data_IF_443079903446
#
_entry.id   IF_443079903446
#
_cell.length_a   1.000
_cell.length_b   1.000
_cell.length_c   1.000
_cell.angle_alpha   90.00
_cell.angle_beta   90.00
_cell.angle_gamma   90.00
#
_symmetry.space_group_name_H-M   'P 1'
#
loop_
_entity.id
_entity.type
_entity.pdbx_description
1 polymer ?
#
# COMPACT_ATOMS: atom_id res chain seq x y z
N UNK A 1 0.36 -26.72 -43.07
CA UNK A 1 0.69 -25.33 -42.78
C UNK A 1 2.05 -25.42 -42.05
N UNK A 2 3.21 -24.90 -42.51
CA UNK A 2 4.64 -24.56 -42.62
C UNK A 2 5.08 -23.25 -41.58
N UNK A 3 4.90 -23.59 -40.46
CA UNK A 3 5.47 -22.61 -39.19
C UNK A 3 6.92 -22.31 -39.43
N UNK A 4 7.43 -21.52 -40.21
CA UNK A 4 8.80 -20.88 -39.87
C UNK A 4 8.98 -19.67 -39.61
N UNK A 5 10.37 -19.52 -38.84
CA UNK A 5 10.25 -18.14 -37.66
C UNK A 5 11.02 -17.48 -39.30
N UNK A 6 10.77 -16.57 -39.06
CA UNK A 6 11.21 -14.88 -39.70
C UNK A 6 12.68 -14.55 -39.84
N UNK A 7 13.27 -14.80 -39.86
CA UNK A 7 14.98 -14.40 -39.18
C UNK A 7 15.06 -12.98 -39.66
N UNK A 8 14.60 -12.15 -40.91
CA UNK A 8 14.77 -11.17 -40.92
C UNK A 8 14.52 -9.90 -39.82
N UNK A 9 12.79 -10.51 -38.87
CA UNK A 9 12.52 -9.42 -37.87
C UNK A 9 13.58 -10.12 -36.16
N UNK A 10 13.66 -11.13 -36.49
CA UNK A 10 15.07 -11.20 -35.49
C UNK A 10 15.65 -10.99 -35.02
N UNK A 11 16.70 -10.40 -36.36
CA UNK A 11 18.11 -9.83 -36.82
C UNK A 11 17.99 -7.94 -36.69
N UNK A 12 16.20 -7.91 -36.69
CA UNK A 12 16.04 -6.35 -36.43
C UNK A 12 15.58 -6.00 -35.06
N UNK A 13 14.93 -7.31 -34.09
CA UNK A 13 14.95 -6.95 -32.53
C UNK A 13 16.20 -7.30 -32.08
N UNK A 14 17.41 -7.87 -32.14
CA UNK A 14 18.30 -7.54 -32.04
C UNK A 14 19.50 -6.42 -32.37
N UNK A 15 19.16 -5.88 -32.83
CA UNK A 15 19.27 -4.36 -33.28
C UNK A 15 19.50 -3.49 -31.87
N UNK A 16 17.90 -3.29 -30.98
CA UNK A 16 17.08 -2.95 -30.28
C UNK A 16 17.14 -3.46 -28.95
N UNK A 17 17.73 -4.60 -28.85
CA UNK A 17 17.83 -5.54 -27.37
C UNK A 17 18.88 -4.93 -26.64
N UNK A 18 18.33 -4.87 -25.63
CA UNK A 18 18.87 -3.99 -24.14
C UNK A 18 19.03 -2.27 -24.33
N UNK A 19 18.10 -1.74 -25.36
CA UNK A 19 17.92 -0.25 -25.39
C UNK A 19 16.34 0.06 -24.72
N UNK A 20 16.85 1.05 -23.85
CA UNK A 20 15.19 1.25 -23.33
C UNK A 20 14.65 3.28 -23.58
N UNK A 21 13.85 3.08 -24.69
CA UNK A 21 13.45 4.20 -24.96
C UNK A 21 12.24 4.88 -24.30
N UNK A 22 12.01 6.13 -23.97
CA UNK A 22 11.00 6.76 -23.08
C UNK A 22 10.42 7.93 -24.52
N UNK A 23 8.94 7.56 -24.54
CA UNK A 23 8.30 8.38 -25.22
C UNK A 23 7.58 9.15 -24.63
N UNK A 24 7.27 10.55 -24.75
CA UNK A 24 6.65 11.22 -23.67
C UNK A 24 5.76 12.54 -24.74
N UNK A 25 4.92 12.45 -23.91
CA UNK A 25 3.90 14.12 -24.76
C UNK A 25 4.76 15.23 -23.49
N UNK A 26 5.12 15.20 -22.64
CA UNK A 26 5.84 16.21 -21.80
C UNK A 26 7.06 16.81 -22.26
N UNK A 27 7.29 18.09 -22.06
CA UNK A 27 8.09 19.14 -22.33
C UNK A 27 9.45 18.82 -21.20
N UNK A 28 9.30 18.20 -20.22
CA UNK A 28 10.17 17.95 -19.33
C UNK A 28 12.15 17.43 -20.17
N UNK A 29 13.04 17.75 -19.31
CA UNK A 29 13.95 17.25 -19.93
C UNK A 29 14.37 15.86 -19.83
N UNK A 30 15.13 15.17 -20.98
CA UNK A 30 14.93 13.90 -20.74
C UNK A 30 15.52 13.13 -19.40
N UNK A 31 16.38 14.10 -18.89
CA UNK A 31 16.77 13.32 -17.21
C UNK A 31 15.58 13.11 -16.44
N UNK A 32 14.94 14.32 -16.35
CA UNK A 32 13.49 14.18 -15.27
C UNK A 32 12.79 12.99 -15.80
N UNK A 33 12.47 12.99 -17.49
CA UNK A 33 11.53 11.66 -17.79
C UNK A 33 11.95 10.58 -17.53
N UNK A 34 13.17 10.11 -17.70
CA UNK A 34 13.69 9.29 -16.75
C UNK A 34 13.62 9.08 -15.27
N UNK A 35 14.02 10.13 -14.84
CA UNK A 35 13.66 9.95 -12.95
C UNK A 35 12.14 9.56 -12.68
N UNK A 36 11.31 10.55 -13.46
CA UNK A 36 9.85 10.44 -13.25
C UNK A 36 9.10 9.01 -13.44
N UNK A 37 10.32 8.34 -14.32
CA UNK A 37 8.99 6.92 -14.91
C UNK A 37 9.80 5.93 -13.80
N UNK A 38 11.12 6.18 -13.68
CA UNK A 38 11.84 5.44 -12.22
C UNK A 38 10.95 5.21 -11.48
N UNK A 39 9.86 6.29 -10.84
CA UNK A 39 8.87 6.33 -9.40
C UNK A 39 7.58 5.26 -9.94
N UNK A 40 7.73 4.81 -11.03
CA UNK A 40 6.71 3.92 -11.90
C UNK A 40 6.26 2.77 -10.37
N UNK A 41 8.04 1.95 -10.10
CA UNK A 41 7.92 1.24 -8.79
C UNK A 41 6.94 1.09 -7.77
N UNK A 42 6.96 3.14 -7.25
CA UNK A 42 6.06 3.05 -5.74
C UNK A 42 4.58 2.65 -7.01
N UNK A 43 4.19 2.59 -7.53
CA UNK A 43 2.77 2.18 -7.94
C UNK A 43 2.93 0.55 -8.19
N UNK A 44 3.78 -0.55 -8.22
CA UNK A 44 4.41 -1.60 -8.10
C UNK A 44 3.98 -1.87 -6.75
N UNK A 45 4.98 -1.21 -5.51
CA UNK A 45 5.01 -1.46 -4.29
C UNK A 45 3.23 -1.31 -3.66
N UNK A 46 2.87 -0.24 -3.86
CA UNK A 46 1.77 0.01 -3.86
C UNK A 46 0.41 -1.12 -3.93
N UNK A 47 0.37 -1.90 -5.45
CA UNK A 47 -0.16 -3.19 -5.71
C UNK A 47 0.70 -4.46 -4.65
N UNK A 48 1.89 -4.14 -4.29
CA UNK A 48 2.16 -5.59 -3.47
C UNK A 48 1.61 -5.08 -1.89
N UNK A 49 1.24 -4.05 -1.35
CA UNK A 49 1.07 -3.62 0.01
C UNK A 49 -0.57 -4.12 -0.10
N UNK A 50 -1.03 -3.59 -1.00
CA UNK A 50 -2.75 -3.88 -0.73
C UNK A 50 -3.02 -5.22 -1.31
N UNK A 51 -2.01 -5.95 -1.87
CA UNK A 51 -2.21 -7.99 -1.75
C UNK A 51 -1.74 -8.19 -0.47
N UNK A 52 -1.03 -8.07 -0.06
CA UNK A 52 -0.03 -8.61 1.22
C UNK A 52 -0.53 -8.41 2.64
N UNK A 53 -0.39 -6.92 2.80
CA UNK A 53 -0.59 -5.72 4.04
C UNK A 53 -1.83 -6.10 4.26
N UNK A 54 -2.65 -5.24 3.50
CA UNK A 54 -4.09 -5.01 3.51
C UNK A 54 -4.65 -6.67 3.32
N UNK A 55 -4.29 -7.41 2.67
CA UNK A 55 -5.03 -8.45 2.78
C UNK A 55 -6.70 -8.25 1.37
N UNK A 56 -6.36 -7.90 0.69
CA UNK A 56 -7.48 -7.33 -0.50
C UNK A 56 -7.81 -8.78 -1.11
N UNK A 57 -7.02 -9.24 -1.13
CA UNK A 57 -7.22 -10.90 -2.01
C UNK A 57 -7.83 -11.98 -1.14
N UNK A 58 -8.65 -12.99 -1.42
CA UNK A 58 -8.96 -13.05 -3.33
C UNK A 58 -10.19 -11.94 -3.41
N UNK A 59 -10.08 -11.62 -5.11
CA UNK A 59 -11.63 -10.94 -5.42
C UNK A 59 -12.15 -11.69 -6.50
N UNK A 60 -13.59 -12.55 -6.19
CA UNK A 60 -14.50 -12.86 -7.15
C UNK A 60 -15.47 -12.69 -7.29
N UNK A 61 -15.68 -10.97 -7.84
CA UNK A 61 -16.45 -9.68 -7.89
C UNK A 61 -16.93 -10.06 -9.39
N UNK A 62 -18.27 -10.50 -9.63
CA UNK A 62 -18.71 -10.31 -11.16
C UNK A 62 -19.15 -9.28 -11.39
N UNK A 63 -20.33 -8.37 -10.58
CA UNK A 63 -20.78 -7.11 -11.21
C UNK A 63 -19.72 -6.18 -10.79
N UNK A 64 -20.34 -5.06 -11.96
CA UNK A 64 -19.11 -3.79 -11.88
C UNK A 64 -19.08 -2.95 -10.51
N UNK A 65 -20.37 -3.00 -9.92
CA UNK A 65 -20.36 -2.35 -8.41
C UNK A 65 -19.68 -2.54 -7.54
N UNK A 66 -19.49 -3.96 -7.73
CA UNK A 66 -18.56 -4.74 -6.38
C UNK A 66 -17.53 -4.49 -6.60
N UNK A 67 -16.77 -4.64 -8.13
CA UNK A 67 -15.52 -4.20 -8.46
C UNK A 67 -15.04 -2.76 -8.02
N UNK A 68 -16.14 -2.31 -8.43
CA UNK A 68 -15.66 -0.58 -8.36
C UNK A 68 -15.73 0.01 -6.87
N UNK A 69 -16.66 -0.74 -5.65
CA UNK A 69 -16.44 -0.31 -4.72
C UNK A 69 -14.97 -1.04 -3.35
N UNK A 70 -15.16 -2.46 -4.09
CA UNK A 70 -13.89 -3.33 -3.59
C UNK A 70 -12.17 -2.40 -3.97
N UNK A 71 -12.56 -1.93 -5.25
CA UNK A 71 -10.92 -1.29 -5.74
C UNK A 71 -10.99 0.52 -4.22
N UNK A 72 -12.59 1.18 -4.94
CA UNK A 72 -12.61 1.56 -3.71
C UNK A 72 -11.89 1.57 -2.44
N UNK A 73 -12.16 1.14 -1.76
CA UNK A 73 -12.05 -0.01 -0.19
C UNK A 73 -10.72 -0.06 -0.09
N UNK A 74 -9.92 -0.99 -0.76
CA UNK A 74 -8.23 -1.18 -1.21
C UNK A 74 -7.82 0.06 -0.93
N UNK A 75 -8.12 1.47 -2.14
CA UNK A 75 -7.63 2.24 -2.14
C UNK A 75 -7.60 3.56 -0.56
N UNK A 76 -8.57 3.11 -0.18
CA UNK A 76 -8.91 4.10 0.90
C UNK A 76 -8.13 3.37 1.99
N UNK A 77 -7.83 2.20 2.66
CA UNK A 77 -7.39 1.30 3.41
C UNK A 77 -5.67 1.64 3.02
N UNK A 78 -5.52 1.73 1.67
CA UNK A 78 -3.90 2.09 1.22
C UNK A 78 -3.46 3.49 1.53
N UNK A 79 -4.47 4.47 1.24
CA UNK A 79 -4.06 5.72 1.85
C UNK A 79 -3.98 5.80 3.06
N UNK A 80 -4.77 5.15 4.03
CA UNK A 80 -4.71 4.95 5.69
C UNK A 80 -2.86 4.51 5.97
N UNK A 81 -2.30 3.58 5.28
CA UNK A 81 -1.34 2.32 5.41
C UNK A 81 -0.20 3.85 5.39
N UNK A 82 -0.48 4.29 4.08
CA UNK A 82 0.72 5.52 3.85
C UNK A 82 0.69 6.87 4.48
N UNK A 83 -0.19 7.25 5.14
CA UNK A 83 -0.21 7.83 5.93
C UNK A 83 0.18 7.43 7.56
N UNK A 84 0.01 6.44 7.25
CA UNK A 84 0.58 5.73 9.10
C UNK A 84 2.16 5.28 8.71
N UNK A 85 2.87 5.41 7.25
CA UNK A 85 4.27 5.21 6.98
C UNK A 85 4.67 6.70 7.19
N UNK A 86 4.30 7.55 6.58
CA UNK A 86 4.49 9.12 6.61
C UNK A 86 4.78 9.45 8.02
N UNK A 87 3.67 9.21 9.04
CA UNK A 87 4.03 9.50 10.35
C UNK A 87 4.69 9.03 11.07
N UNK A 88 5.27 7.46 10.98
CA UNK A 88 5.85 6.84 11.81
C UNK A 88 7.42 7.55 11.37
N UNK A 89 7.46 7.68 9.94
CA UNK A 89 8.66 7.85 8.93
C UNK A 89 9.34 10.05 9.88
N UNK A 90 8.56 10.66 10.28
CA UNK A 90 8.08 11.74 10.55
C UNK A 90 8.70 11.97 12.06
N UNK A 91 8.39 10.94 12.57
CA UNK A 91 8.80 10.80 14.07
C UNK A 91 9.71 9.97 14.59
N UNK A 92 10.50 9.50 13.69
CA UNK A 92 11.48 8.79 13.40
C UNK A 92 11.27 7.54 13.98
N UNK A 93 10.18 7.06 14.60
CA UNK A 93 10.08 5.57 15.16
C UNK A 93 10.83 4.32 14.43
N UNK A 94 10.66 3.84 15.14
CA UNK A 94 11.74 2.45 14.58
C UNK A 94 10.91 1.09 14.79
N UNK A 95 9.59 1.96 14.07
CA UNK A 95 8.78 0.77 14.29
C UNK A 95 8.29 0.72 12.07
N UNK A 96 7.85 -0.28 11.72
CA UNK A 96 7.40 -0.99 10.63
C UNK A 96 5.97 -0.60 10.48
N UNK A 97 5.41 -0.02 9.26
CA UNK A 97 3.96 0.15 9.15
C UNK A 97 3.15 -1.61 9.81
N UNK A 98 3.87 -2.80 8.86
CA UNK A 98 3.27 -3.88 9.54
C UNK A 98 3.25 -4.24 10.88
N UNK A 99 4.59 -3.84 11.78
CA UNK A 99 4.53 -3.82 13.16
C UNK A 99 3.77 -3.60 14.14
N UNK A 100 3.33 -1.87 12.92
CA UNK A 100 2.14 -1.17 13.77
C UNK A 100 0.74 -1.75 13.65
N UNK A 101 0.33 -2.28 12.41
CA UNK A 101 -0.75 -3.23 12.28
C UNK A 101 -0.78 -4.10 13.12
N UNK A 102 -0.16 -5.06 13.74
CA UNK A 102 0.21 -6.24 14.53
C UNK A 102 -0.09 -5.72 16.02
N UNK A 103 0.57 -4.39 16.40
CA UNK A 103 0.58 -4.02 17.67
C UNK A 103 -0.83 -3.87 17.84
N UNK A 104 -1.56 -2.72 17.02
CA UNK A 104 -2.96 -2.48 16.74
C UNK A 104 -4.20 -3.72 17.24
N UNK A 105 -4.20 -5.21 16.58
CA UNK A 105 -4.83 -6.00 17.00
C UNK A 105 -4.57 -6.45 18.51
N UNK A 106 -3.80 -5.98 19.00
CA UNK A 106 -3.67 -6.13 20.80
C UNK A 106 -3.92 -5.16 21.53
N UNK A 107 -4.24 -4.20 21.11
CA UNK A 107 -4.56 -2.89 21.63
C UNK A 107 -6.08 -3.28 22.06
N UNK A 108 -6.15 -3.30 23.41
CA UNK A 108 -7.81 -3.34 24.00
C UNK A 108 -8.11 -2.40 24.39
N UNK A 109 -9.77 -2.30 24.64
CA UNK A 109 -10.76 -1.21 25.50
C UNK A 109 -11.66 -1.52 26.07
N UNK A 110 -12.17 -1.49 27.53
CA UNK A 110 -12.86 -2.60 28.26
C UNK A 110 -13.97 -1.52 28.18
N UNK A 111 -15.07 -2.06 27.74
CA UNK A 111 -16.42 -1.16 28.16
C UNK A 111 -17.15 -1.38 29.20
N UNK A 112 -17.89 -1.09 30.03
CA UNK A 112 -18.88 -1.56 31.01
C UNK A 112 -19.52 -0.67 31.89
N UNK A 113 -20.55 -0.87 32.07
CA UNK A 113 -21.47 0.07 32.91
C UNK A 113 -21.27 -0.69 34.37
N UNK A 114 -21.54 0.44 35.31
CA UNK A 114 -21.55 -0.35 36.97
C UNK A 114 -23.24 0.18 37.13
N UNK A 115 -23.15 -1.05 38.06
CA UNK A 115 -24.55 -0.88 38.32
C UNK A 115 -25.60 -0.06 39.02
N UNK A 116 -24.69 1.09 39.46
CA UNK A 116 -25.36 2.41 40.39
C UNK A 116 -25.06 3.49 39.61
N UNK A 117 -24.30 3.36 38.25
CA UNK A 117 -23.87 4.55 37.30
C UNK A 117 -24.16 3.88 36.00
N UNK A 118 -25.26 4.44 34.99
CA UNK A 118 -25.89 4.41 33.57
C UNK A 118 -24.78 4.93 33.10
N UNK A 119 -23.50 5.63 33.24
CA UNK A 119 -22.46 5.70 32.29
C UNK A 119 -22.05 4.98 31.73
N UNK A 120 -21.94 4.58 30.31
CA UNK A 120 -20.78 3.74 30.05
C UNK A 120 -19.26 3.94 30.18
N UNK A 121 -18.68 3.34 31.30
CA UNK A 121 -16.87 3.68 31.28
C UNK A 121 -16.12 2.67 30.21
N UNK A 122 -15.23 2.93 30.16
CA UNK A 122 -13.68 3.29 29.02
C UNK A 122 -12.95 3.06 29.63
N UNK A 123 -12.00 1.85 29.75
CA UNK A 123 -10.72 1.70 30.06
C UNK A 123 -9.98 0.97 29.40
N UNK A 124 -8.95 1.95 29.01
CA UNK A 124 -7.87 1.04 27.70
C UNK A 124 -6.70 0.86 28.91
N UNK A 125 -6.47 -0.73 28.43
CA UNK A 125 -5.74 -2.07 29.18
C UNK A 125 -4.16 -1.57 28.75
N UNK A 126 -3.64 -1.51 29.64
CA UNK A 126 -2.21 -1.13 30.02
C UNK A 126 -1.38 -1.54 28.33
N UNK A 127 -0.95 -0.54 27.78
CA UNK A 127 -0.14 -0.80 26.51
C UNK A 127 1.31 -1.58 26.85
N UNK A 128 1.97 -2.30 25.82
CA UNK A 128 3.35 -2.73 26.05
C UNK A 128 4.08 -0.98 25.36
N UNK A 129 5.46 -1.41 25.61
CA UNK A 129 6.07 -0.03 25.10
C UNK A 129 6.12 0.13 23.88
N UNK A 130 5.90 -0.28 22.99
CA UNK A 130 5.74 -0.59 21.48
C UNK A 130 4.27 0.22 21.11
N UNK A 131 3.56 -0.57 21.81
CA UNK A 131 1.98 0.08 21.69
C UNK A 131 1.75 1.48 21.93
N UNK A 132 2.65 1.54 23.06
CA UNK A 132 2.14 3.38 23.97
C UNK A 132 2.94 4.54 23.00
N UNK A 133 4.26 3.79 22.44
CA UNK A 133 4.56 4.71 21.27
C UNK A 133 4.14 4.92 19.84
N UNK A 134 2.96 3.95 19.47
CA UNK A 134 2.06 4.05 18.10
C UNK A 134 0.58 5.02 19.06
N UNK A 135 0.58 4.62 20.41
CA UNK A 135 -0.60 5.54 20.70
C UNK A 135 -0.49 7.30 20.59
N UNK A 136 1.12 7.50 21.31
CA UNK A 136 1.37 9.16 21.37
C UNK A 136 1.96 9.65 19.86
N UNK A 137 1.43 8.67 19.27
CA UNK A 137 1.86 8.93 17.60
C UNK A 137 0.60 10.32 16.95
N UNK A 138 -0.30 9.16 17.54
CA UNK A 138 -1.72 9.51 17.13
C UNK A 138 -2.67 10.88 17.81
N UNK A 139 -2.31 10.56 19.35
CA UNK A 139 -2.84 11.45 20.33
C UNK A 139 -1.86 12.30 20.80
#
# INVERSE_FOLDING_TARGET
>A
MKIEIDQTKIAQATRWDGLKGYLTNTDYSPELVIQTYGQLWQVEKAFRISKTDLRIRPMYHYRRRRIEAHILIAFVAYTIYKELERRLAQRQLPISPQRAIELTKTMYELRFELPNDPEMQHVLLKMDPEQQMLYDLLY
#
